data_IF_144025394268
#
_entry.id   IF_144025394268
#
_cell.length_a   1.000
_cell.length_b   1.000
_cell.length_c   1.000
_cell.angle_alpha   90.00
_cell.angle_beta   90.00
_cell.angle_gamma   90.00
#
_symmetry.space_group_name_H-M   'P 1'
#
loop_
_entity.id
_entity.type
_entity.pdbx_description
1 polymer ?
#
# COMPACT_ATOMS: atom_id res chain seq x y z
N UNK A 1 -13.67 -12.85 10.21
CA UNK A 1 -13.02 -14.26 10.46
C UNK A 1 -12.92 -14.32 9.25
N UNK A 2 -11.36 -14.12 8.74
CA UNK A 2 -11.17 -14.63 7.13
C UNK A 2 -10.70 -16.37 7.46
N UNK A 3 -11.45 -17.05 6.41
CA UNK A 3 -10.81 -18.81 6.92
C UNK A 3 -9.66 -18.86 6.06
N UNK A 4 -9.35 -18.11 4.80
CA UNK A 4 -7.82 -18.03 4.19
C UNK A 4 -7.04 -16.81 4.48
N UNK A 5 -5.95 -17.35 4.19
CA UNK A 5 -5.00 -15.87 4.15
C UNK A 5 -5.09 -15.05 2.48
N UNK A 6 -5.66 -13.78 2.67
CA UNK A 6 -6.23 -12.95 1.78
C UNK A 6 -4.74 -11.97 1.11
N UNK A 7 -4.34 -12.05 0.60
CA UNK A 7 -2.98 -11.55 0.07
C UNK A 7 -2.92 -10.22 -0.09
N UNK A 8 -4.15 -9.78 -0.39
CA UNK A 8 -4.93 -8.40 -0.42
C UNK A 8 -5.02 -7.69 0.98
N UNK A 9 -5.46 -8.29 1.98
CA UNK A 9 -5.47 -7.56 3.03
C UNK A 9 -5.05 -6.10 4.06
N UNK A 10 -4.05 -6.05 3.44
CA UNK A 10 -2.79 -5.29 3.92
C UNK A 10 -2.09 -5.95 5.29
N UNK A 11 -2.14 -6.81 5.42
CA UNK A 11 -1.19 -7.71 6.55
C UNK A 11 0.18 -8.08 6.04
N UNK A 12 0.17 -8.16 5.01
CA UNK A 12 1.38 -8.52 4.35
C UNK A 12 2.39 -7.51 3.78
N UNK A 13 3.96 -8.37 4.10
CA UNK A 13 4.72 -7.17 3.81
C UNK A 13 5.57 -7.40 2.87
N UNK A 14 5.95 -6.36 1.73
CA UNK A 14 5.30 -4.78 1.87
C UNK A 14 3.44 -5.54 1.56
N UNK A 15 2.57 -4.35 1.78
CA UNK A 15 1.26 -4.78 1.52
C UNK A 15 1.10 -4.80 -0.05
N UNK A 16 0.14 -5.75 -0.75
CA UNK A 16 -0.03 -5.51 -1.99
C UNK A 16 -0.99 -4.40 -1.99
N UNK A 17 -1.07 -3.75 -3.73
CA UNK A 17 -2.35 -3.27 -3.66
C UNK A 17 -3.85 -3.37 -3.89
N UNK A 18 -4.40 -3.12 -3.21
CA UNK A 18 -5.93 -3.95 -3.51
C UNK A 18 -6.47 -3.66 -4.51
N UNK A 19 -7.46 -5.07 -5.16
CA UNK A 19 -8.09 -5.02 -6.32
C UNK A 19 -9.12 -4.00 -6.22
N UNK A 20 -9.83 -3.26 -7.41
CA UNK A 20 -10.64 -2.38 -7.79
C UNK A 20 -11.64 -2.67 -8.18
N UNK A 21 -12.98 -2.33 -7.75
CA UNK A 21 -14.04 -2.54 -8.73
C UNK A 21 -14.35 -1.68 -9.90
N UNK A 22 -14.80 -2.41 -10.64
CA UNK A 22 -15.12 -1.13 -12.01
C UNK A 22 -16.43 -0.54 -11.57
N UNK A 23 -15.91 0.86 -11.71
CA UNK A 23 -17.83 1.52 -11.46
C UNK A 23 -18.89 1.12 -12.76
N UNK A 24 -18.36 0.34 -13.36
CA UNK A 24 -19.82 0.77 -14.56
C UNK A 24 -20.53 -1.20 -14.37
N UNK A 25 -19.24 -2.19 -14.04
CA UNK A 25 -20.17 -3.37 -14.31
C UNK A 25 -19.65 -3.68 -12.78
N UNK A 26 -19.32 -3.79 -11.76
CA UNK A 26 -18.75 -4.07 -10.36
C UNK A 26 -17.79 -4.92 -10.69
N UNK A 27 -17.28 -5.67 -11.89
CA UNK A 27 -16.45 -6.48 -11.71
C UNK A 27 -15.16 -6.32 -11.06
N UNK A 28 -14.52 -6.74 -9.95
CA UNK A 28 -13.01 -6.72 -9.42
C UNK A 28 -11.81 -6.80 -10.60
N UNK A 29 -11.21 -6.09 -10.29
CA UNK A 29 -9.32 -5.65 -11.33
C UNK A 29 -8.67 -5.91 -10.79
N UNK A 30 -7.65 -6.54 -11.00
CA UNK A 30 -6.31 -6.13 -10.37
C UNK A 30 -5.23 -4.95 -10.61
N UNK A 31 -4.38 -4.43 -9.69
CA UNK A 31 -4.20 -3.16 -9.85
C UNK A 31 -3.39 -2.88 -11.08
N UNK A 32 -2.68 -3.85 -12.07
CA UNK A 32 -1.84 -4.34 -13.03
C UNK A 32 -2.82 -3.62 -14.50
N UNK A 33 -4.44 -3.57 -14.36
CA UNK A 33 -5.32 -3.27 -15.24
C UNK A 33 -5.51 -2.22 -14.98
N UNK A 34 -5.24 -1.29 -16.61
CA UNK A 34 -5.94 -0.10 -16.76
C UNK A 34 -7.52 -0.55 -17.33
N UNK A 35 -7.95 -1.22 -17.99
CA UNK A 35 -9.15 -1.33 -18.42
C UNK A 35 -9.63 -2.89 -17.75
N UNK A 36 -11.24 -2.92 -17.79
CA UNK A 36 -11.89 -3.40 -17.38
C UNK A 36 -11.89 -4.81 -17.83
N UNK A 37 -12.07 -5.93 -17.01
CA UNK A 37 -11.66 -7.59 -17.77
C UNK A 37 -12.64 -7.87 -18.38
N UNK A 38 -14.20 -7.41 -17.92
CA UNK A 38 -15.31 -7.37 -18.21
C UNK A 38 -16.09 -6.77 -19.59
N UNK A 39 -15.95 -5.69 -19.21
CA UNK A 39 -17.23 -4.59 -20.02
C UNK A 39 -15.85 -3.26 -20.76
N UNK A 40 -14.03 -3.72 -20.64
CA UNK A 40 -13.49 -2.76 -21.51
C UNK A 40 -13.01 -1.47 -21.06
N UNK A 41 -14.11 -0.90 -20.11
CA UNK A 41 -13.82 0.22 -19.71
C UNK A 41 -12.61 1.21 -18.87
N UNK A 42 -12.21 2.05 -18.85
CA UNK A 42 -11.12 2.84 -18.22
C UNK A 42 -11.29 2.48 -16.89
N UNK A 43 -10.43 2.35 -15.95
CA UNK A 43 -10.42 2.05 -14.50
C UNK A 43 -10.28 3.04 -13.95
N UNK A 44 -10.66 3.25 -12.29
CA UNK A 44 -9.66 4.47 -11.59
C UNK A 44 -8.74 4.63 -11.43
N UNK A 45 -7.67 5.21 -11.12
CA UNK A 45 -6.54 5.27 -10.79
C UNK A 45 -6.51 4.71 -9.57
N UNK A 46 -5.25 3.73 -9.33
CA UNK A 46 -4.92 3.05 -7.38
C UNK A 46 -4.78 4.14 -6.66
N UNK A 47 -5.72 4.34 -5.91
CA UNK A 47 -5.18 5.07 -4.63
C UNK A 47 -4.12 5.26 -4.20
N UNK A 48 -3.06 6.46 -3.90
CA UNK A 48 -1.95 6.62 -3.41
C UNK A 48 -2.06 6.30 -2.30
N UNK A 49 -1.19 5.47 -1.57
CA UNK A 49 -0.72 5.12 -0.44
C UNK A 49 -0.35 6.41 0.65
N UNK A 50 -0.66 6.90 1.51
CA UNK A 50 0.12 7.55 2.58
C UNK A 50 1.66 7.09 3.13
N UNK A 51 2.36 8.50 2.75
CA UNK A 51 3.92 8.35 4.06
C UNK A 51 3.51 8.46 5.06
N UNK A 52 3.96 7.77 5.77
CA UNK A 52 3.53 7.77 7.76
C UNK A 52 4.93 7.88 7.87
N UNK A 53 5.97 7.89 9.37
CA UNK A 53 6.73 8.23 10.00
C UNK A 53 6.37 6.62 10.50
N UNK A 54 7.03 5.53 10.50
CA UNK A 54 7.48 4.23 10.84
C UNK A 54 7.62 4.16 12.29
N UNK A 55 7.60 3.87 13.14
CA UNK A 55 7.47 3.42 14.48
C UNK A 55 8.31 2.29 15.12
N UNK A 56 8.72 1.33 13.51
CA UNK A 56 10.11 0.21 13.70
C UNK A 56 10.75 0.68 13.08
N UNK A 57 11.17 1.68 12.36
CA UNK A 57 12.82 1.83 11.84
C UNK A 57 13.03 3.53 11.79
N UNK A 58 11.97 3.77 12.77
CA UNK A 58 11.95 5.64 12.94
C UNK A 58 12.16 6.20 11.91
N UNK A 59 11.64 6.61 10.55
CA UNK A 59 11.78 7.00 9.06
C UNK A 59 10.68 7.10 8.58
N UNK A 60 10.27 8.01 7.37
CA UNK A 60 9.34 7.52 6.55
C UNK A 60 9.35 6.90 6.04
N UNK A 61 7.86 6.44 5.58
CA UNK A 61 7.89 4.96 4.75
C UNK A 61 6.38 5.05 3.72
N UNK A 62 6.47 5.41 2.61
CA UNK A 62 5.42 5.59 1.68
C UNK A 62 4.63 4.18 1.28
N UNK A 63 5.01 2.77 1.96
CA UNK A 63 4.26 1.59 1.71
C UNK A 63 3.83 1.32 3.09
N UNK A 64 3.17 1.67 4.44
CA UNK A 64 2.76 1.52 5.49
C UNK A 64 2.17 -0.07 5.55
N UNK A 65 3.20 -0.60 6.26
CA UNK A 65 2.41 -2.26 6.54
C UNK A 65 1.54 -2.17 8.07
N UNK A 66 1.22 -1.12 8.55
CA UNK A 66 0.78 -1.07 10.21
C UNK A 66 2.01 -0.97 11.20
N UNK A 67 2.83 -1.40 10.66
CA UNK A 67 4.16 -1.19 11.64
C UNK A 67 4.44 0.61 12.22
N UNK A 68 3.69 1.92 11.71
CA UNK A 68 3.60 2.74 11.85
C UNK A 68 2.85 3.10 13.10
N UNK A 69 1.56 2.07 13.64
CA UNK A 69 0.54 2.42 14.61
C UNK A 69 0.62 1.91 15.85
N UNK A 70 1.82 0.83 15.73
CA UNK A 70 2.40 0.75 17.74
C UNK A 70 4.05 0.03 17.05
N UNK A 71 5.07 1.11 18.23
CA UNK A 71 6.64 0.46 18.50
C UNK A 71 6.36 -0.70 18.47
N UNK A 72 7.74 -0.98 18.19
CA UNK A 72 7.95 -2.50 18.36
C UNK A 72 8.08 -2.77 20.18
N UNK A 73 7.61 -3.73 20.38
CA UNK A 73 7.34 -4.86 21.27
C UNK A 73 8.82 -4.29 22.49
N UNK A 74 9.71 -4.55 21.75
CA UNK A 74 11.05 -3.93 22.94
C UNK A 74 11.11 -2.50 22.97
N UNK A 75 10.47 -1.60 22.31
CA UNK A 75 10.86 -0.37 22.25
C UNK A 75 12.08 0.01 21.27
N UNK A 76 12.91 -0.93 20.73
CA UNK A 76 14.19 -0.65 19.80
C UNK A 76 13.72 -0.21 18.38
N UNK A 77 14.01 0.75 17.76
CA UNK A 77 14.40 0.93 16.56
C UNK A 77 14.97 -0.27 15.57
N UNK A 78 14.63 -1.00 14.54
CA UNK A 78 15.01 -2.01 13.68
C UNK A 78 15.53 -1.55 11.88
N UNK A 79 15.88 -2.15 11.56
CA UNK A 79 16.17 -2.10 10.17
C UNK A 79 14.71 -3.06 9.49
N UNK A 80 14.59 -2.52 8.57
CA UNK A 80 13.87 -3.26 7.57
C UNK A 80 13.95 -3.75 6.14
N UNK A 81 13.59 -4.73 5.94
CA UNK A 81 14.07 -5.07 4.19
C UNK A 81 12.96 -4.61 3.52
N UNK A 82 11.35 -4.21 4.24
CA UNK A 82 10.88 -4.03 3.06
C UNK A 82 10.34 -2.27 3.34
N UNK A 83 11.09 -1.56 4.08
CA UNK A 83 11.19 0.07 3.77
C UNK A 83 11.14 -0.02 2.86
N UNK A 84 10.04 1.25 2.06
CA UNK A 84 9.65 1.79 1.23
C UNK A 84 9.83 3.27 1.49
N UNK A 85 11.44 4.23 0.37
CA UNK A 85 11.14 5.41 1.05
C UNK A 85 10.49 5.91 0.22
N UNK A 86 9.89 7.08 0.78
CA UNK A 86 8.88 8.53 0.24
C UNK A 86 9.84 9.00 -0.92
N UNK A 87 9.39 9.09 -2.49
CA UNK A 87 9.75 9.18 -3.22
C UNK A 87 10.52 11.01 -3.19
N UNK A 88 11.74 11.29 -3.70
CA UNK A 88 12.14 12.65 -3.13
C UNK A 88 11.84 13.30 -3.66
N UNK A 89 11.23 14.39 -2.55
CA UNK A 89 10.43 15.83 -2.79
C UNK A 89 11.73 16.63 -3.38
N UNK A 90 11.97 16.64 -4.50
CA UNK A 90 13.21 17.25 -4.81
C UNK A 90 12.61 17.83 -5.95
N UNK A 91 11.75 18.62 -5.88
CA UNK A 91 10.50 20.02 -6.87
C UNK A 91 10.82 21.07 -5.98
N UNK A 92 11.41 22.20 -6.44
CA UNK A 92 11.42 23.50 -6.08
C UNK A 92 12.10 23.26 -4.42
N UNK A 93 13.61 24.00 -4.73
CA UNK A 93 14.34 25.03 -3.88
C UNK A 93 13.84 25.61 -5.32
N UNK A 94 13.38 27.42 -4.74
CA UNK A 94 13.07 28.45 -5.65
C UNK A 94 14.52 29.36 -5.45
#
# INVERSE_FOLDING_TARGET
MCWSCNPYCGGCKPPKEKPRACSICGTYNFPERKNCKRCGTELPPLPKRPTVMCLYVDDLCANPCNKHKKPSQDGIVKTCKYRTPPPNTSDNSE
#
